data_IF_796597684010
#
_entry.id   IF_796597684010
#
_cell.length_a   1.000
_cell.length_b   1.000
_cell.length_c   1.000
_cell.angle_alpha   90.00
_cell.angle_beta   90.00
_cell.angle_gamma   90.00
#
_symmetry.space_group_name_H-M   'P 1'
#
loop_
_entity.id
_entity.type
_entity.pdbx_description
1 polymer ?
#
# COMPACT_ATOMS: atom_id res chain seq x y z
N UNK A 1 -5.82 -7.10 30.18
CA UNK A 1 -7.47 -7.47 29.78
C UNK A 1 -7.49 -6.20 29.12
N UNK A 2 -7.99 -4.55 29.53
CA UNK A 2 -9.26 -3.25 29.07
C UNK A 2 -7.58 -2.91 28.28
N UNK A 3 -6.07 -2.71 28.40
CA UNK A 3 -5.54 -2.50 26.83
C UNK A 3 -5.50 -3.37 25.95
N UNK A 4 -5.66 -4.56 26.18
CA UNK A 4 -5.76 -5.32 24.82
C UNK A 4 -7.17 -5.75 23.67
N UNK A 5 -8.30 -5.02 24.56
CA UNK A 5 -9.60 -5.02 24.08
C UNK A 5 -9.59 -3.62 23.42
N UNK A 6 -8.94 -2.59 24.03
CA UNK A 6 -8.84 -1.35 23.54
C UNK A 6 -7.72 -1.19 22.06
N UNK A 7 -6.50 -1.59 22.24
CA UNK A 7 -5.70 -2.30 21.19
C UNK A 7 -6.76 -3.22 20.06
N UNK A 8 -7.25 -3.98 20.37
CA UNK A 8 -8.36 -4.94 19.10
C UNK A 8 -9.01 -3.93 18.58
N UNK A 9 -9.99 -3.48 19.27
CA UNK A 9 -10.68 -2.30 18.76
C UNK A 9 -10.25 -1.29 18.10
N UNK A 10 -9.06 -0.63 17.94
CA UNK A 10 -8.36 -0.15 17.32
C UNK A 10 -7.75 -0.65 15.81
N UNK A 11 -7.14 -1.66 15.76
CA UNK A 11 -6.46 -2.91 15.23
C UNK A 11 -7.75 -2.94 13.72
N UNK A 12 -9.11 -3.71 14.86
CA UNK A 12 -10.12 -3.96 13.87
C UNK A 12 -10.73 -2.88 13.46
N UNK A 13 -10.92 -0.97 13.48
CA UNK A 13 -11.26 -0.13 12.87
C UNK A 13 -10.37 0.52 11.63
N UNK A 14 -8.89 0.07 11.84
CA UNK A 14 -8.33 0.10 10.79
C UNK A 14 -8.34 -0.91 9.54
N UNK A 15 -8.29 -1.84 9.58
CA UNK A 15 -9.11 -3.06 8.80
C UNK A 15 -10.38 -2.65 7.92
N UNK A 16 -10.89 -2.05 8.74
CA UNK A 16 -12.09 -2.09 8.36
C UNK A 16 -12.44 -0.31 7.44
N UNK A 17 -11.59 0.47 7.75
CA UNK A 17 -11.27 1.67 7.17
C UNK A 17 -11.02 1.50 5.60
N UNK A 18 -9.79 0.55 5.70
CA UNK A 18 -9.05 0.05 4.48
C UNK A 18 -9.99 -0.77 3.52
N UNK A 19 -10.72 -1.40 4.19
CA UNK A 19 -11.92 -2.67 3.70
C UNK A 19 -12.91 -1.67 2.32
N UNK A 20 -13.31 -0.77 3.80
CA UNK A 20 -14.62 0.43 3.18
C UNK A 20 -13.51 1.17 1.65
N UNK A 21 -12.77 1.66 2.21
CA UNK A 21 -11.91 2.51 0.92
C UNK A 21 -12.12 1.56 -0.23
N UNK A 22 -11.09 0.53 0.06
CA UNK A 22 -11.63 -0.51 -1.11
C UNK A 22 -13.14 -0.92 -1.88
N UNK A 23 -13.86 -1.01 -1.52
CA UNK A 23 -15.22 -0.97 -1.90
C UNK A 23 -15.84 0.23 -2.60
N UNK A 24 -15.33 1.47 -1.97
CA UNK A 24 -15.70 2.31 -2.60
C UNK A 24 -14.89 3.28 -3.74
N UNK A 25 -13.88 2.32 -3.76
CA UNK A 25 -13.06 3.14 -5.02
C UNK A 25 -13.44 2.48 -6.26
N UNK A 26 -14.10 3.36 -7.17
CA UNK A 26 -14.85 3.14 -8.37
C UNK A 26 -12.84 2.88 -8.97
N UNK A 27 -13.56 1.11 -9.60
CA UNK A 27 -12.19 1.04 -10.88
C UNK A 27 -11.03 0.05 -9.81
N UNK A 28 -11.25 0.08 -8.37
CA UNK A 28 -10.31 -0.70 -7.91
C UNK A 28 -8.66 -0.11 -7.84
N UNK A 29 -8.36 0.82 -8.24
CA UNK A 29 -7.33 1.26 -8.56
C UNK A 29 -6.50 1.59 -7.50
N UNK A 30 -5.44 1.19 -6.95
CA UNK A 30 -4.66 1.82 -5.39
C UNK A 30 -4.22 2.75 -6.01
N UNK A 31 -4.21 4.14 -5.84
CA UNK A 31 -3.91 5.73 -5.93
C UNK A 31 -2.30 5.94 -4.80
N UNK A 32 -1.70 5.16 -5.59
CA UNK A 32 -0.32 5.53 -4.56
C UNK A 32 1.12 5.01 -5.67
N UNK A 33 2.08 5.50 -5.67
CA UNK A 33 3.05 5.26 -6.38
C UNK A 33 3.41 3.87 -5.67
N UNK A 34 3.81 2.85 -6.84
CA UNK A 34 4.56 2.23 -6.52
C UNK A 34 5.62 1.88 -5.38
N UNK A 35 5.42 1.35 -4.70
CA UNK A 35 6.29 1.22 -3.18
C UNK A 35 7.92 0.17 -3.56
N UNK A 36 7.73 -0.88 -4.63
CA UNK A 36 8.66 -1.61 -5.14
C UNK A 36 9.53 -0.40 -5.81
N UNK A 37 8.97 0.52 -6.38
CA UNK A 37 9.90 1.24 -7.63
C UNK A 37 10.27 2.53 -6.93
N UNK A 38 9.90 2.71 -5.77
CA UNK A 38 10.70 3.85 -4.70
C UNK A 38 12.53 3.38 -4.77
N UNK A 39 13.12 4.98 -5.39
CA UNK A 39 14.13 4.58 -5.04
C UNK A 39 14.67 4.71 -3.51
N UNK A 40 14.56 5.31 -2.89
CA UNK A 40 14.62 4.76 -1.00
C UNK A 40 14.50 3.26 -0.97
N UNK A 41 13.71 2.62 -1.55
CA UNK A 41 13.77 1.32 -1.31
C UNK A 41 14.50 0.09 -2.08
N UNK A 42 14.28 0.92 -3.29
CA UNK A 42 14.95 -0.27 -4.33
C UNK A 42 16.05 0.72 -4.82
N UNK A 43 17.28 0.16 -4.18
CA UNK A 43 18.49 0.43 -4.65
C UNK A 43 19.35 -0.44 -5.84
N UNK A 44 19.01 -1.01 -6.15
CA UNK A 44 19.46 -1.95 -6.82
C UNK A 44 18.78 -1.96 -8.36
N UNK A 45 18.12 -1.06 -8.44
CA UNK A 45 17.46 -1.07 -10.00
C UNK A 45 16.50 -1.97 -10.53
N UNK A 46 15.96 -2.66 -9.34
CA UNK A 46 15.51 -3.95 -9.71
C UNK A 46 13.92 -3.98 -10.29
N UNK A 47 13.64 -4.59 -11.37
CA UNK A 47 12.33 -4.49 -12.14
C UNK A 47 11.72 -4.96 -10.84
N UNK A 48 10.16 -3.87 -10.76
CA UNK A 48 9.42 -4.38 -9.79
C UNK A 48 8.30 -5.79 -10.03
N UNK A 49 8.69 -6.59 -9.02
CA UNK A 49 7.96 -7.71 -8.98
C UNK A 49 6.76 -8.07 -9.36
N UNK A 50 5.81 -6.92 -9.43
CA UNK A 50 4.29 -6.81 -9.44
C UNK A 50 4.08 -6.50 -11.39
N UNK A 51 5.17 -5.74 -11.30
CA UNK A 51 4.66 -5.11 -12.94
C UNK A 51 5.93 -5.05 -14.17
N UNK A 52 7.32 -5.44 -13.41
CA UNK A 52 7.72 -5.58 -14.46
C UNK A 52 9.09 -4.13 -14.94
N UNK A 53 8.35 -3.30 -14.62
CA UNK A 53 8.88 -2.35 -15.04
C UNK A 53 10.02 -1.98 -14.29
N UNK A 54 10.68 -1.21 -14.56
CA UNK A 54 12.45 -0.32 -13.98
C UNK A 54 11.56 0.66 -13.44
N UNK A 55 12.35 1.39 -12.30
CA UNK A 55 11.95 2.45 -11.66
C UNK A 55 12.00 3.70 -12.25
N UNK A 56 13.07 3.85 -13.51
CA UNK A 56 13.41 5.04 -14.00
C UNK A 56 11.90 5.02 -14.86
N UNK A 57 11.10 3.90 -15.35
CA UNK A 57 9.99 4.09 -16.16
C UNK A 57 8.61 4.76 -15.47
N UNK A 58 9.10 5.00 -14.00
CA UNK A 58 7.54 5.36 -13.53
C UNK A 58 7.65 6.82 -13.26
N UNK A 59 6.48 7.22 -14.05
CA UNK A 59 6.04 9.00 -14.33
C UNK A 59 5.77 9.61 -13.11
N UNK A 60 5.84 8.85 -11.21
CA UNK A 60 5.02 9.46 -10.29
C UNK A 60 6.51 8.83 -9.31
N UNK A 61 7.74 10.38 -9.09
CA UNK A 61 8.48 9.80 -8.64
C UNK A 61 8.16 11.46 -7.53
#
# INVERSE_FOLDING_TARGET
MKLFLITGIFIALAFAAIAIKILLKKNGEFSGTCASQNPFLNKENEPCGYCGKLPENCENS
#
